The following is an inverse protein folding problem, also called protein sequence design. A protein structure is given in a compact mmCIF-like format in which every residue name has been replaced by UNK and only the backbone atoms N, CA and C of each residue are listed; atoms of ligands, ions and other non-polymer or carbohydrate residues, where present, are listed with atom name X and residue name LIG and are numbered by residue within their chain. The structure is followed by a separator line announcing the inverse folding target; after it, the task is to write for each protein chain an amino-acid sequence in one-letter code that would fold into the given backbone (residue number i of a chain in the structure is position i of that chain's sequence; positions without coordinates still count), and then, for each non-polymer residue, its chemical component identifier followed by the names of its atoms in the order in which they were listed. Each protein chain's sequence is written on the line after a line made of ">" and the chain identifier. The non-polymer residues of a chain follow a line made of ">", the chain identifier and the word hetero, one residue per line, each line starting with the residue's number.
data_IF_786816085504
#
_entry.id   IF_786816085504
#
_cell.length_a   1.000
_cell.length_b   1.000
_cell.length_c   1.000
_cell.angle_alpha   90.00
_cell.angle_beta   90.00
_cell.angle_gamma   90.00
#
_symmetry.space_group_name_H-M   'P 1'
#
loop_
_entity.id
_entity.type
_entity.pdbx_description
1 polymer ?
#
# COMPACT_ATOMS: atom_id res chain seq x y z
N UNK A 1 35.17 49.25 -35.36
CA UNK A 1 33.61 48.16 -35.76
C UNK A 1 34.40 46.67 -35.46
N UNK A 2 33.48 46.37 -34.41
CA UNK A 2 33.62 44.82 -33.78
C UNK A 2 32.36 44.04 -34.58
N UNK A 3 32.38 42.90 -34.82
CA UNK A 3 31.50 42.44 -35.39
C UNK A 3 31.19 41.29 -34.26
N UNK A 4 30.02 41.70 -33.73
CA UNK A 4 29.65 40.09 -32.65
C UNK A 4 29.62 38.97 -33.06
N UNK A 5 30.48 38.36 -32.89
CA UNK A 5 29.66 36.35 -33.17
C UNK A 5 28.49 35.71 -32.25
N UNK A 6 27.17 36.11 -33.08
CA UNK A 6 26.22 35.13 -32.15
C UNK A 6 26.75 33.98 -32.90
N UNK A 7 27.23 33.05 -31.81
CA UNK A 7 27.22 32.02 -32.68
C UNK A 7 25.80 30.71 -31.75
N UNK A 8 24.58 31.02 -32.77
CA UNK A 8 24.25 29.30 -32.52
C UNK A 8 24.63 28.43 -31.55
N UNK A 9 23.38 28.62 -30.37
CA UNK A 9 23.12 27.94 -29.47
C UNK A 9 21.93 27.04 -29.88
N UNK A 10 20.97 27.72 -30.59
CA UNK A 10 19.43 27.32 -31.39
C UNK A 10 19.98 25.54 -31.73
N UNK A 11 20.94 24.95 -31.94
CA UNK A 11 21.10 23.48 -32.74
C UNK A 11 20.80 22.39 -31.47
N UNK A 12 21.70 22.88 -30.56
CA UNK A 12 21.97 21.97 -29.16
C UNK A 12 20.19 22.15 -28.81
N UNK A 13 19.54 23.39 -28.31
CA UNK A 13 18.58 23.12 -27.23
C UNK A 13 17.45 22.49 -28.00
N UNK A 14 17.28 22.35 -29.75
CA UNK A 14 16.37 21.37 -30.49
C UNK A 14 16.46 20.32 -30.35
N UNK A 15 17.96 20.03 -30.38
CA UNK A 15 18.43 18.41 -29.96
C UNK A 15 17.87 18.01 -28.69
N UNK A 16 18.29 18.85 -28.01
CA UNK A 16 17.76 18.43 -26.15
C UNK A 16 16.21 18.53 -26.08
N UNK A 17 15.60 19.27 -26.81
CA UNK A 17 14.21 18.96 -26.43
C UNK A 17 13.47 18.02 -27.38
N UNK A 18 13.80 17.64 -28.67
CA UNK A 18 13.53 16.41 -29.00
C UNK A 18 14.04 14.94 -28.47
N UNK A 19 15.12 14.90 -27.77
CA UNK A 19 15.33 14.01 -26.84
C UNK A 19 14.48 13.70 -25.62
N UNK A 20 14.55 14.75 -25.47
CA UNK A 20 13.51 14.79 -23.98
C UNK A 20 11.77 14.21 -24.49
N UNK A 21 11.63 14.99 -25.35
CA UNK A 21 10.34 14.51 -26.07
C UNK A 21 10.03 13.00 -26.80
N UNK A 22 11.24 12.45 -27.15
CA UNK A 22 11.62 10.91 -27.54
C UNK A 22 11.74 9.99 -25.96
N UNK A 23 12.09 10.11 -25.23
CA UNK A 23 12.21 9.92 -23.91
C UNK A 23 10.42 10.02 -23.76
N UNK A 24 9.89 11.04 -23.41
CA UNK A 24 8.69 11.08 -22.75
C UNK A 24 7.40 10.22 -23.65
N UNK A 25 7.95 10.41 -25.19
CA UNK A 25 6.99 9.29 -25.71
C UNK A 25 7.12 7.50 -26.01
N UNK A 26 8.79 7.16 -25.44
CA UNK A 26 9.09 6.01 -25.25
C UNK A 26 8.40 5.50 -24.39
N UNK A 27 8.61 6.46 -22.71
CA UNK A 27 8.50 6.55 -21.55
C UNK A 27 6.85 6.01 -21.61
N UNK A 28 6.03 6.79 -22.26
CA UNK A 28 4.67 7.15 -22.56
C UNK A 28 3.97 5.67 -23.22
N UNK A 29 4.56 5.21 -24.02
CA UNK A 29 4.55 4.40 -24.94
C UNK A 29 4.78 3.02 -24.40
N UNK A 30 5.66 2.86 -23.25
CA UNK A 30 6.29 1.58 -22.26
C UNK A 30 5.10 1.72 -21.22
N UNK A 31 4.64 2.63 -20.15
CA UNK A 31 3.77 2.23 -19.38
C UNK A 31 2.39 2.32 -20.72
N UNK A 32 1.72 2.82 -21.38
CA UNK A 32 0.76 2.92 -21.83
C UNK A 32 0.54 1.64 -22.45
N UNK A 33 1.91 0.25 -22.79
CA UNK A 33 1.80 -0.44 -23.27
C UNK A 33 1.57 -1.99 -21.91
N UNK A 34 2.28 -1.54 -20.57
CA UNK A 34 2.33 -2.19 -19.89
C UNK A 34 1.06 -2.14 -18.77
N UNK A 35 0.04 -0.70 -18.93
CA UNK A 35 -1.37 -0.47 -18.93
C UNK A 35 -2.40 -1.73 -20.00
N UNK A 36 -2.27 -1.54 -21.39
CA UNK A 36 -2.89 -2.30 -22.20
C UNK A 36 -2.79 -3.43 -21.84
N UNK A 37 -1.56 -4.09 -21.46
CA UNK A 37 -1.61 -5.73 -21.30
C UNK A 37 -2.01 -6.28 -19.66
N UNK A 38 -2.18 -5.24 -19.07
CA UNK A 38 -2.83 -5.82 -17.57
C UNK A 38 -4.54 -5.92 -17.43
N UNK A 39 -4.84 -5.57 -18.62
CA UNK A 39 -6.50 -5.94 -18.36
C UNK A 39 -6.60 -7.43 -18.76
N UNK A 40 -6.81 -8.16 -17.54
CA UNK A 40 -7.35 -9.39 -17.25
C UNK A 40 -8.93 -9.59 -17.75
N UNK A 41 -9.20 -10.40 -17.59
CA UNK A 41 -10.99 -10.53 -17.73
C UNK A 41 -11.60 -9.43 -16.30
N UNK A 42 -11.86 -8.61 -16.22
CA UNK A 42 -12.28 -8.06 -15.32
C UNK A 42 -13.70 -8.87 -14.50
N UNK A 43 -14.04 -9.25 -13.74
CA UNK A 43 -14.84 -10.58 -13.37
C UNK A 43 -16.17 -9.49 -13.35
N UNK A 44 -17.54 -9.93 -13.53
CA UNK A 44 -18.35 -9.08 -14.31
C UNK A 44 -18.98 -8.50 -12.40
N UNK A 45 -18.88 -7.52 -12.41
CA UNK A 45 -19.19 -6.72 -11.06
C UNK A 45 -20.76 -6.21 -10.94
N UNK A 46 -21.31 -6.80 -12.24
CA UNK A 46 -22.82 -6.27 -12.18
C UNK A 46 -23.52 -7.94 -12.33
N UNK A 47 -23.21 -9.09 -11.57
CA UNK A 47 -23.58 -10.01 -11.24
C UNK A 47 -24.96 -9.89 -10.14
N UNK A 48 -25.85 -9.64 -9.97
CA UNK A 48 -26.61 -9.31 -8.93
C UNK A 48 -26.15 -10.53 -7.49
N UNK A 49 -26.12 -10.02 -6.51
CA UNK A 49 -25.83 -10.66 -4.86
C UNK A 49 -27.16 -10.86 -4.97
N UNK A 50 -27.11 -12.49 -4.32
CA UNK A 50 -28.33 -12.71 -3.68
C UNK A 50 -29.16 -11.82 -2.54
N UNK A 51 -30.05 -11.86 -2.37
CA UNK A 51 -31.14 -11.02 -1.39
C UNK A 51 -30.37 -11.30 0.57
N UNK A 52 -29.67 -10.23 0.95
CA UNK A 52 -29.27 -10.47 2.08
C UNK A 52 -30.15 -10.69 3.03
N UNK A 53 -30.48 -12.08 3.98
CA UNK A 53 -31.51 -11.91 4.47
C UNK A 53 -31.65 -11.98 6.18
N UNK A 54 -30.15 -11.45 6.33
CA UNK A 54 -29.68 -11.08 7.68
C UNK A 54 -29.54 -9.93 7.91
N UNK A 55 -30.14 -8.69 8.90
CA UNK A 55 -29.29 -7.58 9.51
C UNK A 55 -28.34 -8.38 10.34
N UNK A 56 -27.68 -7.81 10.16
CA UNK A 56 -25.96 -8.06 11.58
C UNK A 56 -26.89 -7.64 12.70
N UNK A 57 -27.04 -8.19 13.49
CA UNK A 57 -27.42 -7.86 15.40
C UNK A 57 -26.31 -6.98 15.80
N UNK A 58 -26.95 -5.78 15.89
CA UNK A 58 -25.62 -4.69 16.39
C UNK A 58 -24.74 -4.91 16.69
N UNK A 59 -23.43 -4.08 16.97
CA UNK A 59 -22.30 -4.31 17.53
C UNK A 59 -22.66 -5.23 19.10
N UNK A 60 -21.89 -5.90 19.59
CA UNK A 60 -21.30 -6.19 20.56
C UNK A 60 -21.70 -5.15 21.80
N UNK A 61 -22.09 -5.17 22.59
CA UNK A 61 -22.06 -4.08 24.01
C UNK A 61 -20.39 -3.94 23.84
N UNK A 62 -19.54 -2.97 23.79
CA UNK A 62 -18.38 -2.40 23.73
C UNK A 62 -18.09 -2.76 25.35
N UNK A 63 -17.02 -3.36 25.82
CA UNK A 63 -16.10 -3.22 27.19
C UNK A 63 -16.10 -2.43 28.09
N UNK A 64 -16.70 -2.04 29.19
CA UNK A 64 -16.93 -0.97 30.18
C UNK A 64 -15.69 -0.23 30.31
N UNK A 65 -14.57 -0.54 29.87
CA UNK A 65 -13.39 0.48 29.89
C UNK A 65 -12.15 -0.03 29.09
N UNK A 66 -12.58 0.02 27.93
CA UNK A 66 -11.43 0.24 27.11
C UNK A 66 -10.47 2.00 26.82
N UNK A 67 -8.90 1.43 27.13
CA UNK A 67 -8.32 2.64 27.77
C UNK A 67 -8.35 3.55 26.47
N UNK A 68 -8.33 5.05 26.85
CA UNK A 68 -8.93 6.02 26.02
C UNK A 68 -7.53 6.29 24.59
N UNK A 69 -8.24 6.07 23.41
CA UNK A 69 -6.69 6.24 22.44
C UNK A 69 -5.99 7.28 22.43
N UNK A 70 -4.62 6.95 22.55
CA UNK A 70 -3.27 7.62 22.21
C UNK A 70 -2.79 7.95 21.12
N UNK A 71 -2.93 9.55 20.83
CA UNK A 71 -1.79 9.48 19.71
C UNK A 71 -0.39 10.25 20.72
N UNK A 72 0.65 9.93 20.37
CA UNK A 72 1.94 10.16 20.59
C UNK A 72 2.92 10.59 19.77
N UNK A 73 3.27 12.03 20.01
CA UNK A 73 4.24 12.50 19.11
C UNK A 73 5.56 11.79 20.08
N UNK A 74 6.63 10.80 19.58
CA UNK A 74 7.58 10.66 20.21
C UNK A 74 9.08 11.37 19.90
N UNK A 75 8.92 12.17 19.14
CA UNK A 75 9.63 12.99 18.13
C UNK A 75 9.64 13.30 17.26
N UNK A 76 10.11 14.84 17.18
CA UNK A 76 10.73 15.79 15.57
C UNK A 76 11.95 15.35 15.31
N UNK A 77 12.82 14.81 14.69
CA UNK A 77 14.34 14.86 14.13
C UNK A 77 14.75 15.68 13.11
N UNK A 78 15.35 16.49 13.25
CA UNK A 78 15.73 17.41 12.35
C UNK A 78 17.36 17.45 12.20
N UNK A 79 18.14 16.26 11.63
CA UNK A 79 19.08 16.14 11.20
C UNK A 79 19.70 17.29 10.70
N UNK A 80 19.50 18.42 9.82
CA UNK A 80 19.83 19.50 9.05
C UNK A 80 20.11 20.46 10.13
N UNK A 81 19.20 21.14 11.17
CA UNK A 81 19.08 22.02 11.89
C UNK A 81 18.43 23.02 10.71
N UNK A 82 17.31 22.66 10.04
CA UNK A 82 16.32 23.79 9.16
C UNK A 82 15.86 24.16 10.04
N UNK A 83 15.31 25.70 9.51
CA UNK A 83 14.59 26.64 10.11
C UNK A 83 13.17 26.60 10.74
N UNK A 84 12.98 25.10 10.81
CA UNK A 84 11.28 24.79 11.13
C UNK A 84 11.51 25.94 12.89
N UNK A 85 10.33 26.40 13.50
CA UNK A 85 10.12 26.77 14.24
C UNK A 85 9.40 25.78 14.96
N UNK A 86 9.18 26.30 16.73
CA UNK A 86 8.33 25.02 17.37
C UNK A 86 6.71 25.30 16.35
N UNK A 87 6.25 26.24 16.22
CA UNK A 87 5.47 26.17 15.75
C UNK A 87 4.61 25.61 14.71
N UNK A 88 5.54 25.56 13.73
CA UNK A 88 5.57 24.69 12.47
C UNK A 88 5.31 22.84 12.84
N UNK A 89 6.28 22.40 14.44
CA UNK A 89 5.90 21.34 14.62
C UNK A 89 4.92 21.32 15.47
N UNK A 90 4.37 22.07 16.00
CA UNK A 90 3.22 21.76 16.94
C UNK A 90 1.96 21.56 15.45
N UNK A 91 2.32 22.19 14.32
CA UNK A 91 0.59 22.11 13.37
C UNK A 91 1.16 20.51 12.61
N UNK A 92 2.39 20.31 12.42
CA UNK A 92 2.29 19.03 11.96
C UNK A 92 2.14 18.05 13.06
N UNK A 93 1.99 18.14 14.71
CA UNK A 93 1.42 17.55 14.96
C UNK A 93 0.51 16.86 15.05
N UNK A 94 -0.70 18.15 15.36
CA UNK A 94 -2.02 18.75 15.06
C UNK A 94 -2.84 18.03 13.98
N UNK A 95 -2.11 18.15 13.01
CA UNK A 95 -2.53 17.54 11.38
C UNK A 95 -2.18 15.58 11.95
N UNK A 96 -1.10 15.54 12.39
CA UNK A 96 -1.15 13.76 13.05
C UNK A 96 -1.95 13.30 13.44
N UNK A 97 -2.22 14.30 14.68
CA UNK A 97 -3.77 13.76 15.96
C UNK A 97 -5.28 14.24 14.77
N UNK A 98 -5.52 15.14 14.01
CA UNK A 98 -6.61 14.61 13.37
C UNK A 98 -6.49 14.03 12.47
N UNK A 99 -5.25 13.16 12.03
CA UNK A 99 -5.40 12.36 11.06
C UNK A 99 -5.78 10.84 11.61
N UNK A 100 -4.72 10.43 12.88
CA UNK A 100 -5.15 9.72 13.13
C UNK A 100 -6.33 9.07 14.17
N UNK A 101 -6.80 10.57 15.30
CA UNK A 101 -7.43 10.21 15.87
C UNK A 101 -9.02 9.42 15.54
N UNK A 102 -9.72 10.40 14.34
CA UNK A 102 -10.68 9.77 13.63
C UNK A 102 -10.59 8.28 13.08
N UNK A 103 -9.33 7.68 13.02
CA UNK A 103 -9.15 6.34 12.14
C UNK A 103 -9.16 5.57 13.56
N UNK A 104 -9.08 6.00 14.49
CA UNK A 104 -8.97 4.97 15.67
C UNK A 104 -10.53 4.85 16.28
N UNK A 105 -10.81 6.02 16.06
CA UNK A 105 -12.42 6.20 16.83
C UNK A 105 -13.54 5.54 16.23
N UNK A 106 -13.71 6.21 15.01
CA UNK A 106 -14.07 6.04 14.00
C UNK A 106 -15.28 6.82 14.19
N UNK A 107 -14.42 7.77 14.20
CA UNK A 107 -14.73 9.66 14.54
C UNK A 107 -15.69 10.54 13.09
N UNK A 108 -15.68 11.52 13.59
CA UNK A 108 -16.22 12.47 12.35
C UNK A 108 -14.23 13.12 12.05
N UNK A 109 -13.86 13.05 10.71
CA UNK A 109 -13.06 14.06 10.78
C UNK A 109 -13.20 15.65 10.34
N UNK A 110 -12.07 16.16 10.93
CA UNK A 110 -12.67 17.75 11.21
C UNK A 110 -10.82 17.94 10.94
N UNK A 111 -10.63 18.81 9.68
CA UNK A 111 -9.15 19.74 9.27
C UNK A 111 -9.53 20.77 9.03
N UNK A 112 -10.50 21.50 8.86
CA UNK A 112 -10.80 23.12 8.70
C UNK A 112 -9.74 23.82 9.34
N UNK A 113 -9.86 23.24 10.67
CA UNK A 113 -8.95 24.63 11.61
C UNK A 113 -7.58 24.81 10.73
N UNK A 114 -6.83 23.58 10.49
CA UNK A 114 -5.61 23.37 9.97
C UNK A 114 -5.36 23.90 8.53
N UNK A 115 -5.88 24.16 8.03
CA UNK A 115 -5.69 24.71 6.58
C UNK A 115 -6.13 25.64 6.03
N UNK A 116 -5.15 26.54 5.71
CA UNK A 116 -5.89 27.84 4.88
C UNK A 116 -6.67 27.34 3.12
N UNK A 117 -6.42 26.41 2.95
CA UNK A 117 -6.99 25.79 1.45
C UNK A 117 -7.84 24.84 1.91
N UNK A 118 -9.31 25.02 1.82
CA UNK A 118 -10.25 24.25 2.19
C UNK A 118 -10.94 23.09 1.26
N UNK A 119 -10.47 23.07 0.06
CA UNK A 119 -10.02 22.07 -0.57
C UNK A 119 -9.32 21.01 -0.37
N UNK A 120 -8.25 21.66 0.01
CA UNK A 120 -6.95 20.27 0.72
C UNK A 120 -7.93 19.46 1.82
N UNK A 121 -8.85 20.79 2.42
CA UNK A 121 -9.35 19.88 4.03
C UNK A 121 -10.28 18.76 3.48
N UNK A 122 -11.23 19.20 2.67
CA UNK A 122 -12.11 18.49 2.54
C UNK A 122 -11.42 17.33 2.15
N UNK A 123 -10.54 17.15 1.10
CA UNK A 123 -10.08 15.90 0.53
C UNK A 123 -9.82 15.11 1.75
N UNK A 124 -8.91 15.56 2.50
CA UNK A 124 -8.09 14.73 3.74
C UNK A 124 -9.80 14.43 4.32
N UNK A 125 -10.69 15.07 4.39
CA UNK A 125 -11.90 14.79 5.42
C UNK A 125 -12.75 13.58 4.46
N UNK A 126 -12.21 13.60 2.74
CA UNK A 126 -13.43 12.11 3.00
C UNK A 126 -12.12 11.08 2.59
N UNK A 127 -10.94 11.41 2.43
CA UNK A 127 -9.82 9.83 2.66
C UNK A 127 -10.11 9.21 3.71
N UNK A 128 -10.30 9.75 4.86
CA UNK A 128 -10.61 9.93 6.32
C UNK A 128 -11.90 8.88 6.42
N UNK A 129 -13.05 9.52 5.78
CA UNK A 129 -14.36 9.45 6.07
C UNK A 129 -14.44 7.59 5.31
N UNK A 130 -13.57 7.44 3.88
CA UNK A 130 -13.63 6.50 3.16
C UNK A 130 -12.74 5.49 3.97
N UNK A 131 -11.91 5.33 4.28
CA UNK A 131 -10.88 4.78 5.26
C UNK A 131 -11.69 4.06 6.74
N UNK A 132 -12.28 5.02 7.25
CA UNK A 132 -13.43 5.01 8.56
C UNK A 132 -14.72 3.52 7.86
N UNK A 133 -15.23 3.81 6.64
CA UNK A 133 -15.86 2.86 6.69
C UNK A 133 -15.48 1.45 5.87
N UNK A 134 -14.50 1.68 5.27
CA UNK A 134 -13.79 0.34 5.15
C UNK A 134 -13.51 -0.33 6.07
N UNK A 135 -12.67 -0.04 7.44
CA UNK A 135 -12.09 -0.52 8.82
C UNK A 135 -13.38 -1.33 9.31
N UNK A 136 -14.87 0.29 9.39
CA UNK A 136 -15.93 -0.08 10.69
C UNK A 136 -16.80 -1.42 9.24
N UNK A 137 -16.61 -1.87 7.85
CA UNK A 137 -17.01 -3.07 7.39
C UNK A 137 -15.75 -4.22 7.40
N UNK A 138 -14.85 -4.06 8.28
CA UNK A 138 -13.87 -5.81 8.66
C UNK A 138 -14.75 -6.50 9.29
N UNK A 139 -14.75 -7.54 9.55
CA UNK A 139 -15.21 -8.89 10.48
C UNK A 139 -14.42 -8.78 11.75
N UNK A 140 -13.86 -7.70 11.86
CA UNK A 140 -12.75 -7.51 13.20
C UNK A 140 -12.89 -6.17 13.29
N UNK A 141 -12.34 -5.75 14.87
CA UNK A 141 -12.64 -4.48 15.40
C UNK A 141 -11.31 -3.68 14.95
N UNK A 142 -11.06 -2.79 13.92
CA UNK A 142 -10.02 -2.14 13.65
C UNK A 142 -9.69 -1.14 14.34
N UNK A 143 -10.47 -0.61 15.28
CA UNK A 143 -9.80 0.67 16.06
C UNK A 143 -8.80 0.51 16.32
N UNK A 144 -7.81 1.46 16.98
CA UNK A 144 -6.85 1.47 17.18
C UNK A 144 -6.86 1.57 18.80
N UNK A 145 -5.78 1.22 19.50
CA UNK A 145 -5.90 1.45 20.95
C UNK A 145 -4.33 2.62 21.23
N UNK A 146 -3.18 2.67 20.33
CA UNK A 146 -2.85 3.40 20.25
C UNK A 146 -2.10 3.93 19.35
N UNK A 147 -1.23 5.14 18.37
CA UNK A 147 -0.36 5.38 18.01
C UNK A 147 0.57 6.27 18.18
N UNK A 148 2.02 5.71 18.07
CA UNK A 148 3.00 6.30 18.30
C UNK A 148 3.80 6.45 17.26
N UNK A 149 3.94 7.81 16.75
CA UNK A 149 4.80 8.02 16.22
C UNK A 149 6.26 9.15 15.56
N UNK A 150 6.77 8.89 15.25
CA UNK A 150 8.15 10.27 15.02
C UNK A 150 8.28 11.04 13.36
N UNK A 151 8.26 11.84 13.55
CA UNK A 151 8.77 12.44 12.08
C UNK A 151 10.01 12.64 11.58
N UNK A 152 10.44 11.94 10.81
CA UNK A 152 11.91 12.48 10.44
C UNK A 152 12.27 13.71 9.42
N UNK A 153 12.21 14.82 9.50
CA UNK A 153 12.54 16.03 8.60
C UNK A 153 13.72 16.18 7.38
N UNK A 154 13.68 15.51 6.45
CA UNK A 154 14.21 15.11 5.49
C UNK A 154 15.05 16.13 4.35
N UNK A 155 13.74 17.07 4.35
CA UNK A 155 14.01 18.32 3.82
C UNK A 155 13.20 19.48 4.08
N UNK A 156 14.19 21.54 3.77
CA UNK A 156 13.09 22.45 4.07
C UNK A 156 14.00 23.04 3.02
N UNK A 157 12.80 23.97 2.83
CA UNK A 157 12.87 25.03 1.48
C UNK A 157 12.09 26.06 1.75
N UNK A 158 12.24 27.53 0.90
CA UNK A 158 11.51 28.22 0.33
C UNK A 158 10.92 27.76 -0.90
N UNK A 159 9.38 27.99 -1.48
CA UNK A 159 9.16 28.52 -2.77
C UNK A 159 7.82 28.91 -2.50
N UNK A 160 7.88 30.38 -3.73
CA UNK A 160 6.98 30.82 -4.01
C UNK A 160 5.69 31.59 -2.98
N UNK A 161 6.90 31.96 -1.51
CA UNK A 161 6.54 32.10 -0.41
C UNK A 161 5.54 31.33 0.69
N UNK A 162 5.69 30.33 0.29
CA UNK A 162 5.71 28.92 0.99
C UNK A 162 6.66 28.68 1.84
N UNK A 163 6.49 27.58 3.07
CA UNK A 163 7.57 26.70 3.19
C UNK A 163 7.02 25.18 3.44
N UNK A 164 7.96 24.34 2.69
CA UNK A 164 7.69 23.22 2.01
C UNK A 164 8.58 22.58 2.93
N UNK A 165 8.16 21.48 3.43
CA UNK A 165 8.88 20.46 4.70
C UNK A 165 8.61 19.09 4.17
N UNK A 166 9.67 18.58 3.64
CA UNK A 166 9.74 17.01 3.80
C UNK A 166 10.18 16.32 4.80
N UNK A 167 9.01 15.02 5.60
CA UNK A 167 9.74 14.31 6.86
C UNK A 167 8.72 12.85 6.04
N UNK A 168 9.76 12.05 6.25
CA UNK A 168 9.51 11.02 7.13
C UNK A 168 8.71 9.80 8.08
N UNK A 169 7.49 9.56 8.01
CA UNK A 169 6.96 9.07 9.38
C UNK A 169 7.16 7.44 9.41
N UNK A 170 7.64 6.97 10.75
CA UNK A 170 7.46 5.81 11.39
C UNK A 170 6.85 6.03 12.62
N UNK A 171 5.97 5.16 12.63
CA UNK A 171 4.94 4.71 13.45
C UNK A 171 4.62 3.14 13.49
N UNK A 172 4.35 3.43 15.10
CA UNK A 172 3.94 1.57 15.76
C UNK A 172 2.56 2.12 16.28
N UNK A 173 1.32 1.40 15.91
CA UNK A 173 0.05 0.99 16.14
C UNK A 173 -0.15 -0.08 16.66
N UNK A 174 -1.55 -0.40 17.15
CA UNK A 174 -2.04 -1.14 17.99
C UNK A 174 -3.42 -1.02 17.94
N UNK A 175 -4.06 -2.25 17.28
CA UNK A 175 -5.09 -2.44 16.73
C UNK A 175 -6.27 -3.54 17.83
N UNK A 176 -7.32 -2.83 18.40
CA UNK A 176 -8.06 -3.74 18.81
C UNK A 176 -8.36 -5.22 18.65
N UNK A 177 -8.18 -5.67 17.26
CA UNK A 177 -8.49 -6.99 16.74
C UNK A 177 -7.07 -7.88 16.99
N UNK A 178 -6.57 -7.12 17.39
CA UNK A 178 -4.98 -7.99 17.68
C UNK A 178 -3.87 -6.86 18.74
N UNK A 179 -4.37 -6.64 19.98
CA UNK A 179 -3.58 -5.88 21.24
C UNK A 179 -2.11 -6.04 21.63
N UNK A 180 -1.86 -7.27 20.99
CA UNK A 180 -0.76 -8.13 21.55
C UNK A 180 0.87 -7.55 20.54
N UNK A 181 0.05 -7.16 19.27
CA UNK A 181 0.79 -7.32 17.67
C UNK A 181 0.91 -6.03 17.65
N UNK A 182 2.46 -5.44 17.64
CA UNK A 182 2.94 -4.01 16.80
C UNK A 182 2.30 -4.06 15.54
N UNK A 183 1.94 -3.22 14.94
CA UNK A 183 1.87 -2.72 13.25
C UNK A 183 2.63 -1.47 13.73
N UNK A 184 3.83 -1.79 12.02
CA UNK A 184 4.87 -0.84 12.09
C UNK A 184 4.46 -0.04 11.03
N UNK A 185 4.47 1.36 10.58
CA UNK A 185 4.78 1.98 9.57
C UNK A 185 6.02 1.94 9.57
N UNK A 186 7.16 2.06 8.27
CA UNK A 186 8.80 2.79 8.60
C UNK A 186 8.44 4.09 7.40
N UNK A 187 9.13 4.44 7.28
CA UNK A 187 9.82 5.90 7.00
C UNK A 187 8.80 6.22 5.36
N UNK A 188 7.27 6.39 5.76
CA UNK A 188 6.69 6.82 4.77
C UNK A 188 6.77 9.21 4.88
N UNK A 189 6.79 9.32 2.94
CA UNK A 189 7.02 10.55 2.95
C UNK A 189 5.82 11.00 2.95
N UNK A 190 6.15 12.18 3.68
CA UNK A 190 5.07 13.71 3.63
C UNK A 190 5.68 14.67 3.33
N UNK A 191 4.65 15.48 2.64
CA UNK A 191 5.25 16.99 2.29
C UNK A 191 4.43 17.80 2.77
N UNK A 192 4.82 18.97 3.97
CA UNK A 192 3.36 19.60 4.25
C UNK A 192 4.26 21.29 3.87
N UNK A 193 2.93 21.82 3.62
CA UNK A 193 3.31 23.08 2.59
C UNK A 193 2.56 23.94 3.22
N UNK A 194 3.55 24.72 4.25
CA UNK A 194 2.96 25.92 5.18
C UNK A 194 2.79 27.46 5.00
N UNK A 195 1.69 27.58 5.00
CA UNK A 195 1.15 29.12 5.15
C UNK A 195 1.31 29.65 5.95
N UNK A 196 2.66 31.09 6.25
CA UNK A 196 2.70 32.10 7.18
C UNK A 196 2.36 33.52 6.93
N UNK A 197 1.69 33.93 5.54
CA UNK A 197 1.37 35.03 5.61
C UNK A 197 -0.23 35.23 5.49
N UNK A 198 -0.64 34.67 6.56
CA UNK A 198 -2.01 34.85 7.15
C UNK A 198 -1.62 35.35 8.95
N UNK A 199 -2.82 35.82 9.27
CA UNK A 199 -2.92 35.71 10.69
C UNK A 199 -2.14 34.58 12.00
N UNK A 200 -1.97 33.52 11.34
CA UNK A 200 -1.61 32.44 11.78
C UNK A 200 -1.18 31.51 11.01
N UNK A 201 -0.42 30.93 11.68
CA UNK A 201 0.83 29.41 11.17
C UNK A 201 -0.94 28.89 10.40
N UNK A 202 -0.94 28.15 9.34
CA UNK A 202 -1.92 27.08 8.82
C UNK A 202 -0.99 25.89 7.65
N UNK A 203 -1.47 25.07 7.08
CA UNK A 203 -0.99 24.22 6.09
C UNK A 203 -1.84 24.64 4.94
N UNK A 204 -1.12 25.03 3.84
CA UNK A 204 -1.32 25.22 2.42
C UNK A 204 -2.07 23.74 1.71
N UNK A 205 -1.29 22.85 2.27
CA UNK A 205 -1.01 21.44 1.30
C UNK A 205 -0.39 20.39 2.30
N UNK A 206 -0.95 19.33 2.22
CA UNK A 206 -0.31 18.32 2.31
C UNK A 206 -0.57 16.93 1.85
N UNK A 207 0.60 16.45 1.65
CA UNK A 207 0.84 15.00 0.45
C UNK A 207 1.27 13.62 1.22
N UNK A 208 0.86 12.88 1.07
CA UNK A 208 1.72 11.59 1.72
C UNK A 208 1.64 10.17 0.57
N UNK A 209 2.97 9.86 0.63
CA UNK A 209 2.63 8.21 -0.76
C UNK A 209 1.74 7.72 -0.34
N UNK A 210 1.21 7.10 0.56
CA UNK A 210 0.43 6.47 1.08
C UNK A 210 -0.88 6.86 0.98
N UNK A 211 -1.60 8.18 0.40
CA UNK A 211 -2.32 8.44 0.57
C UNK A 211 -3.60 7.85 -0.05
N UNK A 212 -4.38 7.57 0.40
CA UNK A 212 -5.55 6.91 0.15
C UNK A 212 -6.77 7.73 -0.59
N UNK A 213 -6.35 9.12 -0.68
CA UNK A 213 -7.18 9.58 -1.37
C UNK A 213 -6.83 9.65 -2.89
N UNK A 214 -5.64 10.00 -2.98
CA UNK A 214 -4.99 9.30 -4.68
C UNK A 214 -5.47 7.94 -5.28
N UNK A 215 -6.10 7.20 -4.33
CA UNK A 215 -6.61 6.14 -5.34
C UNK A 215 -7.77 5.67 -5.26
N UNK A 216 -8.93 6.75 -4.19
CA UNK A 216 -10.10 6.87 -4.93
C UNK A 216 -10.29 7.84 -5.94
N UNK A 217 -9.25 9.11 -6.29
CA UNK A 217 -10.10 10.04 -7.07
C UNK A 217 -9.57 9.54 -8.40
N UNK A 218 -8.83 8.55 -8.97
CA UNK A 218 -8.42 7.84 -9.72
C UNK A 218 -9.42 6.70 -10.85
N UNK A 219 -10.53 6.77 -9.88
CA UNK A 219 -11.78 6.03 -10.57
C UNK A 219 -11.98 6.79 -11.50
N UNK A 220 -11.85 7.66 -12.53
CA UNK A 220 -12.42 8.66 -13.45
C UNK A 220 -13.92 8.76 -13.35
N UNK A 221 -14.28 9.59 -13.97
CA UNK A 221 -16.14 9.57 -13.97
C UNK A 221 -17.12 9.38 -13.17
N UNK A 222 -16.56 8.81 -11.76
CA UNK A 222 -17.45 7.79 -11.12
C UNK A 222 -17.26 9.21 -9.55
N UNK A 223 -19.16 9.69 -8.98
CA UNK A 223 -18.52 10.68 -7.40
C UNK A 223 -18.32 9.94 -6.53
N UNK A 224 -17.87 10.47 -5.41
CA UNK A 224 -17.57 10.03 -4.51
C UNK A 224 -18.66 8.96 -3.59
N UNK A 225 -20.00 8.78 -3.82
CA UNK A 225 -20.76 7.97 -3.06
C UNK A 225 -20.90 6.42 -4.18
N UNK A 226 -20.60 6.59 -5.62
CA UNK A 226 -20.03 6.00 -6.70
C UNK A 226 -19.36 4.78 -5.99
N UNK A 227 -17.96 5.46 -5.71
CA UNK A 227 -16.81 4.62 -5.62
C UNK A 227 -17.37 4.01 -4.27
N UNK A 228 -17.73 4.65 -2.97
CA UNK A 228 -18.23 4.04 -1.91
C UNK A 228 -18.97 2.79 -1.91
N UNK A 229 -20.19 2.70 -2.53
CA UNK A 229 -21.28 1.60 -2.68
C UNK A 229 -19.93 0.76 -3.43
N UNK A 230 -19.02 0.84 -4.42
CA UNK A 230 -18.30 -0.03 -4.66
C UNK A 230 -17.45 -1.19 -3.63
N UNK A 231 -16.46 0.25 -3.17
CA UNK A 231 -15.59 -0.54 -1.70
C UNK A 231 -16.61 -1.32 -1.21
N UNK A 232 -17.65 -0.92 -0.57
CA UNK A 232 -18.45 -1.55 0.10
C UNK A 232 -19.01 -2.85 -0.40
N UNK A 233 -19.90 -3.28 -1.40
CA UNK A 233 -19.81 -4.30 -2.21
C UNK A 233 -18.69 -4.98 -2.51
N UNK A 234 -17.32 -4.90 -2.52
CA UNK A 234 -16.39 -5.40 -3.06
C UNK A 234 -15.97 -5.93 -1.62
N UNK A 235 -15.84 -5.66 -0.30
CA UNK A 235 -15.88 -6.06 0.57
C UNK A 235 -16.73 -7.07 1.24
N UNK A 236 -17.99 -6.59 1.26
CA UNK A 236 -19.44 -7.33 1.46
C UNK A 236 -19.08 -9.05 0.22
N UNK A 237 -18.80 -8.70 -0.82
CA UNK A 237 -18.43 -10.30 -1.85
C UNK A 237 -17.24 -10.92 -1.52
N UNK A 238 -16.42 -10.48 -1.03
CA UNK A 238 -15.07 -11.18 -0.34
C UNK A 238 -15.57 -12.04 0.98
N UNK A 239 -16.37 -11.44 1.99
CA UNK A 239 -16.99 -11.70 3.36
C UNK A 239 -17.90 -13.31 2.93
N UNK A 240 -18.77 -12.93 1.83
CA UNK A 240 -19.66 -13.89 1.76
C UNK A 240 -19.14 -15.47 1.31
N UNK A 241 -17.34 -15.37 1.02
CA UNK A 241 -16.28 -16.65 0.32
C UNK A 241 -16.14 -17.09 1.92
N UNK A 242 -16.40 -16.46 2.87
CA UNK A 242 -15.94 -16.98 4.05
C UNK A 242 -16.65 -18.86 4.94
N UNK A 243 -15.64 -19.25 4.64
CA UNK A 243 -16.08 -20.84 5.16
C UNK A 243 -15.96 -21.68 3.64
N UNK A 244 -15.75 -21.43 2.82
CA UNK A 244 -15.41 -21.75 1.16
C UNK A 244 -14.47 -22.20 1.39
N UNK A 245 -14.17 -23.82 1.22
CA UNK A 245 -12.96 -24.52 0.97
C UNK A 245 -12.36 -24.24 -0.62
N UNK A 246 -11.00 -24.37 -0.45
CA UNK A 246 -10.81 -24.17 -2.37
C UNK A 246 -10.53 -25.51 -2.60
N UNK A 247 -11.65 -25.59 -3.65
CA UNK A 247 -11.66 -26.84 -4.52
C UNK A 247 -11.00 -27.75 -5.03
N UNK A 248 -9.16 -26.70 -5.47
CA UNK A 248 -8.14 -27.04 -5.93
C UNK A 248 -7.65 -27.72 -5.05
N UNK A 249 -6.94 -29.13 -5.01
CA UNK A 249 -5.92 -30.09 -4.63
C UNK A 249 -4.62 -30.00 -5.40
N UNK A 250 -3.70 -28.81 -5.44
CA UNK A 250 -2.44 -28.88 -5.93
C UNK A 250 -1.64 -29.71 -5.10
N UNK A 251 -0.23 -30.15 -5.74
CA UNK A 251 0.52 -30.81 -4.60
C UNK A 251 1.83 -30.54 -5.31
N UNK A 252 2.68 -30.31 -4.59
CA UNK A 252 4.36 -29.69 -5.05
C UNK A 252 5.12 -31.39 -4.75
N UNK A 253 6.07 -31.58 -5.11
CA UNK A 253 7.03 -32.11 -4.80
C UNK A 253 8.15 -32.03 -3.22
N UNK A 254 8.19 -30.27 -3.57
CA UNK A 254 8.92 -29.81 -2.12
C UNK A 254 8.14 -28.98 -1.49
N UNK A 255 8.05 -28.83 -0.42
CA UNK A 255 7.24 -28.20 0.30
C UNK A 255 8.25 -26.58 0.31
N UNK A 256 7.07 -25.86 0.61
CA UNK A 256 7.43 -23.90 0.74
C UNK A 256 7.55 -23.60 2.17
N UNK A 257 9.09 -23.71 2.64
CA UNK A 257 9.31 -23.39 4.26
C UNK A 257 8.89 -21.64 4.63
N UNK A 258 8.19 -22.00 4.96
CA UNK A 258 7.18 -20.68 5.60
C UNK A 258 7.90 -20.17 6.68
N UNK A 259 8.52 -20.55 8.00
CA UNK A 259 9.19 -20.15 8.75
C UNK A 259 10.79 -19.55 7.83
N UNK A 260 11.24 -19.75 7.01
CA UNK A 260 12.17 -19.40 6.35
C UNK A 260 12.10 -18.16 5.57
N UNK A 261 10.88 -18.16 4.94
CA UNK A 261 10.15 -17.18 4.50
C UNK A 261 9.74 -15.39 5.43
N UNK A 262 9.21 -16.27 6.40
CA UNK A 262 8.79 -15.31 7.01
C UNK A 262 9.95 -14.39 8.15
N UNK A 263 11.05 -15.49 8.42
CA UNK A 263 12.20 -14.84 8.92
C UNK A 263 12.96 -13.89 7.94
N UNK A 264 13.18 -14.01 6.61
CA UNK A 264 13.45 -13.21 5.78
C UNK A 264 12.55 -11.67 5.42
N UNK A 265 11.37 -11.79 5.77
CA UNK A 265 10.56 -10.80 5.73
C UNK A 265 10.70 -10.02 6.97
N UNK A 266 10.76 -10.61 8.00
CA UNK A 266 11.12 -9.93 9.06
C UNK A 266 12.52 -8.84 9.02
N UNK A 267 13.49 -10.10 8.69
CA UNK A 267 14.50 -8.93 8.19
C UNK A 267 14.70 -7.58 7.65
N UNK A 268 13.69 -7.87 6.55
CA UNK A 268 13.98 -7.04 5.24
C UNK A 268 12.38 -6.02 5.26
N UNK A 269 11.92 -6.19 6.06
CA UNK A 269 10.82 -5.46 6.28
C UNK A 269 11.42 -4.47 6.66
N UNK A 270 10.40 -3.31 5.65
CA UNK A 270 10.85 -1.41 6.03
C UNK A 270 12.15 -0.99 6.02
N UNK A 271 13.18 -2.30 5.46
CA UNK A 271 14.53 -2.19 4.62
C UNK A 271 14.89 -2.70 3.69
N UNK A 272 15.87 -2.51 2.78
CA UNK A 272 16.32 -3.10 1.29
C UNK A 272 17.81 -4.07 1.71
N UNK A 273 17.76 -5.03 1.12
CA UNK A 273 18.70 -6.16 1.00
C UNK A 273 19.51 -6.06 0.08
N UNK A 274 21.10 -5.13 0.24
CA UNK A 274 21.75 -4.82 -0.50
C UNK A 274 22.33 -6.05 -1.69
N UNK A 275 21.45 -7.03 -1.51
CA UNK A 275 21.89 -8.48 -2.82
C UNK A 275 21.50 -8.18 -3.90
N UNK A 276 20.20 -7.18 -4.01
CA UNK A 276 18.98 -7.24 -4.85
C UNK A 276 19.09 -5.53 -5.05
N UNK A 277 18.53 -5.41 -6.44
CA UNK A 277 19.07 -3.98 -6.58
C UNK A 277 16.97 -3.73 -5.96
N UNK A 278 16.93 -2.18 -5.80
CA UNK A 278 15.96 -1.64 -5.04
C UNK A 278 15.27 -0.68 -6.44
N UNK A 279 13.94 -1.53 -6.54
CA UNK A 279 13.02 -0.70 -7.68
C UNK A 279 12.24 0.19 -7.03
N UNK A 280 12.25 1.28 -6.09
CA UNK A 280 11.27 1.89 -5.22
C UNK A 280 11.27 3.19 -6.17
N UNK A 281 12.17 3.92 -6.90
CA UNK A 281 12.10 4.91 -7.57
C UNK A 281 11.86 4.57 -9.19
N UNK A 282 11.40 3.37 -10.04
CA UNK A 282 10.83 2.89 -10.92
C UNK A 282 9.64 1.89 -11.03
N UNK A 283 8.65 2.32 -10.02
CA UNK A 283 7.60 1.52 -9.95
C UNK A 283 7.08 0.46 -8.84
N UNK A 284 8.11 0.61 -7.39
CA UNK A 284 7.75 0.14 -6.79
C UNK A 284 8.41 -1.00 -6.13
N UNK A 285 8.80 -1.56 -4.99
CA UNK A 285 9.69 -2.93 -4.65
C UNK A 285 8.63 -4.06 -4.23
N UNK A 286 7.80 -3.60 -4.04
CA UNK A 286 6.83 -4.55 -3.68
C UNK A 286 6.55 -6.27 -3.65
N UNK A 287 6.87 -6.42 -5.09
CA UNK A 287 6.90 -7.77 -6.27
C UNK A 287 8.23 -8.28 -5.58
N UNK A 288 9.04 -7.73 -6.22
CA UNK A 288 10.96 -7.63 -5.75
C UNK A 288 11.19 -8.39 -4.47
N UNK A 289 9.91 -7.46 -3.78
CA UNK A 289 10.31 -7.95 -1.88
C UNK A 289 9.83 -9.24 -1.81
N UNK A 290 8.35 -9.12 -2.37
CA UNK A 290 7.62 -10.94 -2.66
C UNK A 290 8.28 -12.08 -3.26
N UNK A 291 9.26 -11.47 -3.90
CA UNK A 291 10.07 -12.65 -4.75
C UNK A 291 11.49 -13.23 -4.17
N UNK A 292 11.92 -12.00 -3.13
CA UNK A 292 12.98 -12.44 -2.59
C UNK A 292 12.40 -13.10 -0.69
N UNK A 293 11.10 -13.17 -1.11
CA UNK A 293 10.50 -13.78 0.25
C UNK A 293 10.56 -15.17 0.06
N UNK A 294 9.93 -15.17 -1.07
CA UNK A 294 9.87 -16.52 -1.87
C UNK A 294 10.82 -17.67 -1.96
N UNK A 295 11.83 -17.25 -2.49
CA UNK A 295 13.37 -17.65 -2.88
C UNK A 295 13.48 -17.79 -1.63
N UNK A 296 13.46 -16.95 -0.15
CA UNK A 296 14.00 -17.67 0.76
C UNK A 296 13.51 -18.66 1.76
N UNK A 297 12.18 -19.15 1.23
CA UNK A 297 11.24 -19.75 1.72
C UNK A 297 11.71 -21.01 0.68
N UNK A 298 12.54 -21.02 -0.12
CA UNK A 298 13.56 -22.24 -0.82
C UNK A 298 12.79 -22.66 -2.04
N UNK A 299 11.76 -21.59 -2.75
CA UNK A 299 11.11 -21.69 -4.01
C UNK A 299 12.46 -21.38 -4.88
N UNK A 300 12.72 -22.16 -5.74
CA UNK A 300 13.91 -22.10 -7.04
C UNK A 300 13.76 -20.83 -7.77
N UNK A 301 14.31 -19.95 -8.08
CA UNK A 301 14.06 -19.17 -9.31
C UNK A 301 13.72 -20.11 -10.85
N UNK A 302 13.03 -19.58 -11.75
CA UNK A 302 12.10 -20.32 -12.49
C UNK A 302 12.95 -19.95 -14.01
N UNK A 303 14.10 -20.86 -14.75
CA UNK A 303 14.45 -19.76 -15.97
C UNK A 303 13.98 -20.71 -16.87
N UNK A 304 12.90 -21.71 -17.16
CA UNK A 304 12.50 -22.22 -17.82
C UNK A 304 11.23 -22.36 -18.22
N UNK A 305 10.91 -22.93 -19.83
CA UNK A 305 9.55 -23.11 -20.23
C UNK A 305 9.29 -21.67 -20.87
N UNK A 306 7.65 -21.65 -20.54
CA UNK A 306 7.15 -20.32 -21.73
C UNK A 306 6.84 -19.41 -20.45
N UNK A 307 7.35 -19.65 -19.41
CA UNK A 307 6.84 -18.81 -17.98
C UNK A 307 7.74 -18.62 -16.94
N UNK A 308 8.26 -17.67 -16.88
CA UNK A 308 9.85 -17.86 -16.28
C UNK A 308 9.33 -16.79 -14.76
N UNK A 309 10.59 -17.06 -14.00
CA UNK A 309 10.53 -15.85 -12.77
C UNK A 309 11.73 -16.15 -12.20
N UNK A 310 12.86 -15.24 -12.37
CA UNK A 310 13.63 -15.06 -12.37
C UNK A 310 14.75 -14.06 -11.69
N UNK A 311 15.65 -13.97 -11.21
CA UNK A 311 16.75 -12.34 -10.99
C UNK A 311 18.45 -12.53 -11.26
N UNK A 312 18.86 -12.45 -12.70
CA UNK A 312 20.19 -12.71 -12.63
C UNK A 312 20.92 -11.04 -12.78
N UNK A 313 20.16 -10.04 -11.81
CA UNK A 313 20.63 -8.56 -12.17
C UNK A 313 19.52 -7.58 -12.76
N UNK A 314 20.17 -6.38 -12.07
CA UNK A 314 19.06 -5.40 -12.23
C UNK A 314 18.51 -5.47 -14.11
N UNK A 315 19.52 -5.55 -14.74
CA UNK A 315 19.08 -5.69 -16.33
C UNK A 315 18.77 -6.96 -17.12
N UNK A 316 18.93 -8.20 -16.14
CA UNK A 316 18.70 -9.62 -16.22
C UNK A 316 17.79 -10.55 -15.30
N UNK A 317 16.46 -10.28 -15.74
CA UNK A 317 15.66 -11.29 -14.49
C UNK A 317 14.15 -10.95 -16.01
N UNK A 318 13.37 -11.91 -15.46
CA UNK A 318 12.18 -11.85 -15.73
C UNK A 318 11.27 -11.02 -15.35
N UNK A 319 10.51 -10.54 -15.23
CA UNK A 319 9.32 -9.17 -15.21
C UNK A 319 8.33 -9.49 -14.14
N UNK A 320 7.87 -10.84 -14.21
CA UNK A 320 7.39 -11.46 -13.12
C UNK A 320 8.03 -11.53 -11.44
N UNK A 321 9.19 -11.01 -11.40
CA UNK A 321 10.16 -11.35 -10.31
C UNK A 321 9.55 -9.78 -9.80
N UNK A 322 9.59 -8.90 -10.58
CA UNK A 322 9.35 -7.41 -10.08
C UNK A 322 7.74 -7.07 -10.15
N UNK A 323 7.05 -7.41 -11.50
CA UNK A 323 5.95 -6.98 -11.16
C UNK A 323 4.70 -7.92 -11.32
N UNK A 324 3.71 -7.51 -10.08
CA UNK A 324 2.68 -7.65 -9.33
C UNK A 324 1.87 -8.84 -10.79
N UNK A 325 1.58 -8.32 -11.52
CA UNK A 325 0.12 -8.68 -12.88
C UNK A 325 0.97 -10.05 -13.65
N UNK A 326 2.01 -9.74 -13.89
CA UNK A 326 3.57 -10.33 -14.11
C UNK A 326 3.86 -11.91 -13.77
N UNK A 327 4.09 -11.81 -11.64
CA UNK A 327 3.64 -12.97 -11.21
C UNK A 327 2.76 -13.46 -11.20
N UNK A 328 1.73 -12.64 -10.81
CA UNK A 328 0.10 -13.49 -11.07
C UNK A 328 0.36 -14.08 -12.11
N UNK A 329 0.53 -14.00 -13.70
CA UNK A 329 0.58 -14.95 -14.40
C UNK A 329 1.54 -15.86 -14.76
N UNK A 330 2.18 -15.52 -14.44
CA UNK A 330 3.16 -16.73 -14.00
C UNK A 330 2.42 -17.75 -12.93
N UNK A 331 2.21 -17.44 -11.88
CA UNK A 331 1.52 -18.36 -10.62
C UNK A 331 0.70 -19.27 -11.61
N UNK A 332 -0.41 -18.82 -12.55
CA UNK A 332 -1.33 -19.24 -13.40
C UNK A 332 -0.96 -20.16 -14.47
N UNK A 333 0.03 -19.44 -15.14
CA UNK A 333 0.85 -20.59 -16.22
C UNK A 333 1.79 -21.67 -15.98
N UNK A 334 2.33 -21.85 -14.69
CA UNK A 334 3.50 -22.50 -14.10
C UNK A 334 3.07 -23.85 -14.29
N UNK A 335 2.99 -24.66 -14.94
CA UNK A 335 2.60 -26.50 -14.75
C UNK A 335 3.84 -27.13 -14.37
N UNK A 336 5.24 -26.56 -14.70
CA UNK A 336 6.66 -27.55 -14.96
C UNK A 336 7.71 -27.06 -13.58
N UNK A 337 8.53 -26.95 -13.94
CA UNK A 337 9.45 -26.61 -13.09
C UNK A 337 9.37 -24.96 -12.29
N UNK A 338 9.48 -25.08 -10.76
CA UNK A 338 9.89 -23.72 -9.91
C UNK A 338 8.33 -23.98 -8.99
N UNK A 339 7.90 -22.82 -8.83
CA UNK A 339 6.97 -22.32 -7.99
C UNK A 339 5.29 -23.50 -8.62
N UNK A 340 5.13 -23.49 -7.57
CA UNK A 340 3.04 -24.34 -7.45
C UNK A 340 2.45 -23.59 -6.70
N UNK A 341 1.55 -22.51 -7.36
CA UNK A 341 0.70 -22.10 -6.26
C UNK A 341 -0.79 -22.21 -6.63
N UNK A 342 -1.49 -22.00 -5.87
CA UNK A 342 -3.28 -22.16 -5.90
C UNK A 342 -3.79 -20.42 -6.21
N UNK A 343 -3.99 -20.04 -7.34
CA UNK A 343 -4.60 -18.83 -7.71
C UNK A 343 -5.87 -18.36 -7.40
N UNK A 344 -6.42 -19.75 -7.52
CA UNK A 344 -8.19 -19.68 -7.11
C UNK A 344 -8.55 -20.00 -5.87
N UNK A 345 -7.79 -19.89 -4.79
CA UNK A 345 -7.71 -20.15 -3.40
C UNK A 345 -8.74 -18.99 -3.16
N UNK A 346 -9.71 -20.01 -2.22
CA UNK A 346 -10.31 -18.88 -1.35
C UNK A 346 -9.59 -17.88 -0.08
N UNK A 347 -10.07 -16.43 -0.30
CA UNK A 347 -9.56 -15.49 0.67
C UNK A 347 -9.15 -15.48 2.24
N UNK A 348 -10.04 -16.64 2.49
CA UNK A 348 -10.12 -17.11 4.30
C UNK A 348 -9.29 -17.88 4.32
N UNK A 349 -8.47 -18.63 3.37
CA UNK A 349 -7.84 -20.09 3.46
C UNK A 349 -6.10 -19.83 2.96
N UNK A 350 -5.79 -18.50 3.72
CA UNK A 350 -4.60 -18.17 3.23
C UNK A 350 -3.50 -18.52 4.81
N UNK A 351 -2.14 -18.71 5.06
CA UNK A 351 -1.18 -19.08 5.66
C UNK A 351 -0.45 -18.21 5.68
N UNK A 352 -0.17 -17.99 6.38
CA UNK A 352 1.64 -17.54 6.79
C UNK A 352 2.83 -17.75 5.38
N UNK A 353 3.61 -16.71 5.18
CA UNK A 353 4.24 -16.98 3.77
C UNK A 353 3.32 -16.80 2.69
N UNK A 354 1.93 -17.06 2.61
CA UNK A 354 0.98 -16.53 1.51
C UNK A 354 1.19 -14.96 0.68
N UNK A 355 1.29 -15.29 -0.06
CA UNK A 355 1.12 -13.48 -1.07
C UNK A 355 -0.52 -13.18 -1.46
N UNK A 356 -0.59 -12.04 -0.54
CA UNK A 356 -1.84 -11.60 -0.41
C UNK A 356 -1.55 -10.17 -1.90
N UNK A 357 -2.40 -10.24 -2.87
CA UNK A 357 -2.36 -9.36 -4.02
C UNK A 357 -2.84 -8.15 -3.62
N UNK A 358 -3.00 -7.03 -3.29
CA UNK A 358 -3.89 -5.92 -3.08
C UNK A 358 -4.32 -4.84 -4.13
N UNK A 359 -5.09 -4.20 -4.32
CA UNK A 359 -6.02 -3.24 -5.55
C UNK A 359 -7.15 -2.81 -5.29
N UNK A 360 -7.41 -2.18 -6.78
CA UNK A 360 -8.66 -1.82 -7.07
C UNK A 360 -9.20 -2.27 -8.28
N UNK A 361 -10.57 -2.52 -8.73
CA UNK A 361 -11.54 -3.02 -10.04
C UNK A 361 -10.33 -4.44 -10.24
N UNK A 362 -10.57 -4.75 -9.28
CA UNK A 362 -9.72 -6.23 -10.27
C UNK A 362 -7.89 -6.02 -10.92
N UNK A 363 -7.82 -4.68 -10.38
CA UNK A 363 -6.24 -4.42 -10.54
C UNK A 363 -5.57 -4.69 -9.91
N UNK A 364 -3.94 -5.61 -10.22
CA UNK A 364 -3.10 -5.85 -9.41
C UNK A 364 -1.98 -4.85 -9.11
N UNK A 365 -2.56 -4.67 -8.18
CA UNK A 365 -1.93 -2.69 -7.80
C UNK A 365 -0.32 -3.25 -6.90
N UNK A 366 -0.65 -3.44 -5.64
CA UNK A 366 0.82 -3.88 -4.92
C UNK A 366 0.57 -5.44 -4.31
N UNK A 367 1.40 -5.87 -4.11
CA UNK A 367 1.84 -7.20 -3.06
C UNK A 367 2.12 -6.96 -1.87
N UNK A 368 1.61 -7.90 -1.05
CA UNK A 368 2.01 -8.13 0.51
C UNK A 368 2.29 -9.29 0.93
N UNK A 369 2.45 -9.96 2.01
CA UNK A 369 3.33 -10.95 2.17
C UNK A 369 2.26 -10.88 3.88
N UNK A 370 1.07 -12.36 3.71
CA UNK A 370 1.13 -12.79 5.22
C UNK A 370 1.60 -13.21 5.99
N UNK A 371 1.96 -12.48 7.11
CA UNK A 371 2.83 -12.28 8.44
C UNK A 371 1.91 -12.82 9.13
N UNK A 372 1.03 -12.69 9.69
CA UNK A 372 0.00 -13.76 10.45
C UNK A 372 -0.67 -13.87 10.52
N UNK A 373 -1.99 -14.65 10.95
CA UNK A 373 -3.56 -15.19 10.38
C UNK A 373 -4.39 -14.59 11.89
N UNK A 374 -5.38 -13.76 11.66
CA UNK A 374 -6.39 -13.25 13.00
C UNK A 374 -7.57 -14.19 12.69
N UNK A 375 -7.95 -15.36 13.72
CA UNK A 375 -8.54 -16.16 13.64
C UNK A 375 -9.80 -15.05 14.77
N UNK A 376 -11.41 -15.45 14.37
CA UNK A 376 -12.16 -15.82 15.40
C UNK A 376 -12.10 -16.48 16.58
N UNK A 377 -13.32 -17.04 17.83
CA UNK A 377 -13.53 -17.05 18.69
C UNK A 377 -13.87 -18.61 18.87
N UNK A 378 -14.14 -19.08 17.17
CA UNK A 378 -14.82 -20.02 16.51
C UNK A 378 -13.43 -20.60 15.73
N UNK A 379 -12.61 -20.32 15.82
CA UNK A 379 -10.97 -20.52 14.98
C UNK A 379 -11.20 -20.26 13.80
N UNK A 380 -12.07 -19.85 13.04
CA UNK A 380 -12.23 -19.21 11.52
C UNK A 380 -11.65 -18.11 11.33
N UNK A 381 -10.85 -17.93 10.26
CA UNK A 381 -9.90 -16.96 9.53
C UNK A 381 -10.86 -15.72 9.52
N UNK A 382 -10.75 -14.34 9.86
CA UNK A 382 -11.84 -12.80 9.54
C UNK A 382 -10.62 -12.60 9.30
N UNK A 383 -9.10 -12.01 9.56
CA UNK A 383 -8.83 -11.22 8.66
C UNK A 383 -7.45 -11.90 8.68
N UNK A 384 -5.82 -10.79 8.14
CA UNK A 384 -4.29 -11.65 7.95
C UNK A 384 -4.02 -10.80 8.47
N UNK A 385 -2.55 -10.31 9.24
CA UNK A 385 -1.39 -9.21 9.14
C UNK A 385 -0.79 -9.48 8.09
N UNK A 386 -0.56 -8.21 7.29
CA UNK A 386 0.36 -8.22 6.19
C UNK A 386 1.64 -7.70 6.64
N UNK A 387 2.90 -7.90 5.61
CA UNK A 387 4.08 -6.73 5.71
C UNK A 387 4.36 -7.24 4.08
N UNK A 388 4.92 -5.93 4.19
CA UNK A 388 5.60 -5.68 2.68
C UNK A 388 6.54 -4.49 2.30
N UNK A 389 7.29 -4.24 1.12
CA UNK A 389 8.10 -3.07 1.02
C UNK A 389 7.44 -2.20 0.12
N UNK A 390 7.67 -1.01 0.13
CA UNK A 390 7.05 0.03 -0.92
C UNK A 390 5.71 0.16 0.09
N UNK A 391 5.02 1.64 0.41
CA UNK A 391 4.73 1.74 1.76
C UNK A 391 4.69 0.41 2.44
N UNK A 392 5.95 0.88 3.42
CA UNK A 392 6.85 -0.16 4.23
C UNK A 392 5.92 -0.58 5.63
N UNK A 393 4.91 -1.55 5.33
CA UNK A 393 4.05 -1.76 7.05
C UNK A 393 4.69 -3.23 6.97
N UNK A 394 4.63 -3.30 8.43
CA UNK A 394 4.90 -4.37 8.75
C UNK A 394 4.04 -4.85 10.11
N UNK A 395 3.51 -6.77 9.69
CA UNK A 395 2.62 -7.07 10.71
C UNK A 395 0.40 -5.84 10.85
N UNK A 396 0.96 -5.22 9.60
CA UNK A 396 -0.68 -4.12 9.22
C UNK A 396 -1.71 -5.23 8.93
N UNK A 397 -3.15 -4.95 9.93
CA UNK A 397 -4.46 -5.56 9.30
C UNK A 397 -5.06 -5.50 7.91
N UNK A 398 -4.75 -6.48 7.17
CA UNK A 398 -5.25 -6.05 5.82
C UNK A 398 -6.51 -5.57 5.44
N UNK A 399 -7.69 -5.75 6.36
CA UNK A 399 -8.59 -4.97 6.24
C UNK A 399 -8.75 -3.64 6.41
N UNK A 400 -7.81 -3.21 7.28
CA UNK A 400 -7.53 -1.85 7.48
C UNK A 400 -6.77 -1.13 6.23
N UNK A 401 -6.54 -1.70 5.54
CA UNK A 401 -5.77 -1.16 4.31
C UNK A 401 -6.39 -0.77 2.92
N UNK A 402 -6.29 0.67 2.67
CA UNK A 402 -6.93 1.06 1.55
C UNK A 402 -7.74 0.43 0.35
N UNK A 403 -6.86 -0.32 0.15
CA UNK A 403 -7.29 -1.83 -0.75
C UNK A 403 -8.43 -1.96 -0.95
N UNK A 404 -9.17 -2.30 -1.46
CA UNK A 404 -10.47 -3.08 -1.40
C UNK A 404 -10.60 -4.51 -2.17
N UNK A 405 -9.98 -4.96 -3.40
CA UNK A 405 -9.36 -5.47 -4.08
C UNK A 405 -8.48 -6.72 -3.19
N UNK A 406 -8.60 -7.97 -2.46
CA UNK A 406 -7.81 -8.22 -2.53
C UNK A 406 -7.01 -10.17 -3.25
N UNK A 407 -6.48 -10.42 -3.52
CA UNK A 407 -6.66 -11.85 -4.13
C UNK A 407 -5.51 -12.43 -2.91
N UNK A 408 -5.49 -13.98 -2.65
CA UNK A 408 -4.53 -14.59 -2.62
C UNK A 408 -4.20 -15.23 -3.42
N UNK A 409 -3.03 -15.57 -2.88
CA UNK A 409 -1.61 -16.68 -3.87
C UNK A 409 -1.48 -17.36 -2.63
N UNK A 410 -2.28 -18.88 -2.93
CA UNK A 410 -1.41 -19.35 -2.40
C UNK A 410 -0.44 -20.60 -2.34
N UNK A 411 0.93 -20.57 -1.90
CA UNK A 411 2.38 -20.73 -1.97
C UNK A 411 2.02 -22.43 -1.23
N UNK A 412 2.14 -23.28 -2.33
CA UNK A 412 1.85 -25.15 -2.21
C UNK A 412 3.27 -25.62 -1.90
N UNK A 413 4.45 -24.66 -2.83
CA UNK A 413 6.03 -25.71 -2.86
C UNK A 413 6.00 -25.49 -4.49
N UNK A 414 6.90 -26.30 -4.57
CA UNK A 414 8.00 -26.19 -6.02
C UNK A 414 7.84 -27.36 -6.62
N UNK A 415 8.36 -27.97 -8.14
CA UNK A 415 8.51 -28.99 -8.38
C UNK A 415 9.92 -28.82 -9.31
N UNK A 416 10.53 -30.17 -9.47
CA UNK A 416 11.70 -30.48 -10.52
C UNK A 416 11.53 -30.23 -11.61
N UNK A 417 10.16 -30.49 -12.21
CA UNK A 417 10.02 -30.58 -13.62
C UNK A 417 8.45 -30.91 -13.94
#
# INVERSE_FOLDING_TARGET
>A
MRQENKRRVWPFVVVIVVLLAIIAALGFGYWSKLQAESHLPVEDVNTPLPPVTSTPDGPDPVPDEAEPFTCRVNGFVDPAGAPLTENHTILMGEFMDAWYTPLAEFGSPNLDALFTNTEDADTHADALRTLILIRQSALTDLRMESVDYTLTVTDVEWEDGFLRVEANETAVMRFAATPETDSILYDLPHIFIFDDRGESLTLYHHEADDNPYFSFTYAEGSGYDANIEYILRSIERRQLTRGEKATVHLSAQHPYDRNAALDYLYEYCGKRNDKWYAYDAVGGNCMNFGSQVLLAGGIPEDERGEAEWYWDGQNDLDLSWINVGRFYDYCRKNEGYGLVADTEAGYYTGEIGDVLIVGFNGDHRHTTIISDVVFDENGQVVDYLISCNTTNYRDFPASAYYYTFHRLIKIIGWNES
#
